data_IF_441386752136
#
_entry.id   IF_441386752136
#
_cell.length_a   1.000
_cell.length_b   1.000
_cell.length_c   1.000
_cell.angle_alpha   90.00
_cell.angle_beta   90.00
_cell.angle_gamma   90.00
#
_symmetry.space_group_name_H-M   'P 1'
#
loop_
_entity.id
_entity.type
_entity.pdbx_description
1 polymer ?
#
# COMPACT_ATOMS: atom_id res chain seq x y z
N UNK A 1 51.09 -2.56 49.18
CA UNK A 1 51.70 -3.36 48.53
C UNK A 1 51.00 -4.66 48.22
N UNK A 2 50.34 -4.08 46.61
CA UNK A 2 49.48 -5.65 46.18
C UNK A 2 50.52 -6.73 46.01
N UNK A 3 49.97 -7.64 46.89
CA UNK A 3 50.99 -9.25 46.92
C UNK A 3 50.43 -9.86 45.06
N UNK A 4 50.88 -9.30 44.31
CA UNK A 4 50.65 -10.72 43.24
C UNK A 4 51.84 -11.31 42.76
N UNK A 5 51.42 -12.59 42.60
CA UNK A 5 52.08 -13.56 42.44
C UNK A 5 53.11 -13.70 43.31
N UNK A 6 53.14 -13.48 44.25
CA UNK A 6 53.70 -13.98 45.90
C UNK A 6 53.35 -15.99 45.83
N UNK A 7 54.39 -16.30 45.68
CA UNK A 7 54.49 -17.50 46.32
C UNK A 7 54.12 -17.79 47.49
N UNK A 8 52.87 -18.57 47.87
CA UNK A 8 52.74 -18.54 49.51
C UNK A 8 53.59 -19.84 50.14
N UNK A 9 53.37 -20.79 49.51
CA UNK A 9 53.98 -22.31 49.66
C UNK A 9 54.77 -22.94 48.65
N UNK A 10 55.74 -23.42 49.25
CA UNK A 10 56.24 -24.42 48.41
C UNK A 10 56.19 -26.22 48.71
N UNK A 11 55.57 -27.60 48.16
CA UNK A 11 55.15 -28.68 48.18
C UNK A 11 56.27 -29.38 47.48
N UNK A 12 57.08 -30.29 48.01
CA UNK A 12 57.73 -31.31 47.65
C UNK A 12 57.17 -32.91 47.20
N UNK A 13 56.77 -33.38 46.62
CA UNK A 13 55.74 -34.73 47.16
C UNK A 13 54.76 -34.04 48.10
N UNK A 14 54.66 -34.63 49.26
CA UNK A 14 54.57 -34.86 50.83
C UNK A 14 54.59 -33.66 51.37
N UNK A 15 55.89 -33.05 51.56
CA UNK A 15 56.64 -32.62 52.28
C UNK A 15 56.71 -30.72 52.04
N UNK A 16 56.80 -29.96 53.28
CA UNK A 16 57.30 -28.56 52.84
C UNK A 16 58.61 -28.05 52.14
N UNK A 17 58.55 -27.64 51.58
CA UNK A 17 59.91 -27.14 51.25
C UNK A 17 60.42 -26.53 52.17
N UNK A 18 62.36 -27.19 52.62
CA UNK A 18 62.98 -26.32 53.28
C UNK A 18 64.47 -25.94 52.71
N UNK A 19 64.99 -25.50 53.08
CA UNK A 19 66.04 -24.53 52.29
C UNK A 19 67.08 -25.46 53.21
N UNK A 20 68.24 -25.95 52.01
CA UNK A 20 69.40 -27.16 52.82
C UNK A 20 69.01 -28.86 52.43
N UNK A 21 67.79 -28.62 51.89
CA UNK A 21 67.21 -30.49 52.05
C UNK A 21 67.60 -30.78 50.81
N UNK A 22 68.20 -32.36 50.47
CA UNK A 22 68.07 -32.77 49.24
C UNK A 22 66.54 -33.57 48.74
N UNK A 23 66.14 -33.52 47.89
CA UNK A 23 65.03 -34.25 47.15
C UNK A 23 64.81 -35.09 46.23
N UNK A 24 64.18 -35.75 46.29
CA UNK A 24 64.19 -36.81 44.95
C UNK A 24 63.55 -36.01 43.85
N UNK A 25 64.30 -35.84 42.67
CA UNK A 25 64.03 -35.48 41.21
C UNK A 25 62.91 -35.81 40.61
N UNK A 26 62.17 -36.82 41.57
CA UNK A 26 60.96 -37.35 40.74
C UNK A 26 59.77 -37.16 41.48
N UNK A 27 60.01 -36.32 42.25
CA UNK A 27 58.71 -35.79 43.51
C UNK A 27 58.40 -34.59 42.80
N UNK A 28 56.66 -34.13 43.13
CA UNK A 28 55.89 -33.35 42.20
C UNK A 28 56.62 -32.03 42.96
N UNK A 29 56.61 -31.23 42.82
CA UNK A 29 56.87 -29.65 42.57
C UNK A 29 55.28 -29.04 43.00
N UNK A 30 54.44 -28.53 44.23
CA UNK A 30 53.13 -27.66 44.16
C UNK A 30 53.77 -26.18 44.36
N UNK A 31 53.10 -25.62 43.64
CA UNK A 31 53.74 -24.25 43.82
C UNK A 31 52.20 -23.76 44.49
N UNK A 32 52.03 -23.44 45.94
CA UNK A 32 51.09 -22.62 46.20
C UNK A 32 51.12 -21.20 46.14
N UNK A 33 50.44 -20.01 45.41
CA UNK A 33 50.61 -18.43 44.95
C UNK A 33 49.24 -18.14 45.43
N UNK A 34 49.40 -16.77 45.85
CA UNK A 34 48.23 -15.51 45.86
C UNK A 34 48.31 -15.36 44.57
N UNK A 35 47.17 -15.96 44.24
CA UNK A 35 46.10 -15.36 42.85
C UNK A 35 45.39 -14.15 43.72
N UNK A 36 46.24 -12.76 43.55
CA UNK A 36 45.41 -12.04 43.31
C UNK A 36 44.86 -11.35 41.94
N UNK A 37 44.03 -11.87 41.08
CA UNK A 37 43.45 -11.17 40.46
C UNK A 37 42.36 -10.30 40.84
N UNK A 38 42.19 -9.22 40.57
CA UNK A 38 41.47 -8.58 41.13
C UNK A 38 39.85 -8.88 40.81
N UNK A 39 38.90 -10.14 40.88
CA UNK A 39 38.21 -10.30 40.81
C UNK A 39 37.02 -9.03 41.74
N UNK A 40 37.36 -8.40 42.21
CA UNK A 40 36.57 -7.48 42.94
C UNK A 40 36.44 -5.81 42.29
N UNK A 41 35.16 -5.57 41.61
CA UNK A 41 35.04 -4.47 40.75
C UNK A 41 34.00 -3.20 41.89
N UNK A 42 34.10 -2.30 41.30
CA UNK A 42 33.36 -1.54 42.26
C UNK A 42 32.34 -0.95 41.45
N UNK A 43 31.24 -0.53 41.79
CA UNK A 43 30.18 -0.18 41.23
C UNK A 43 30.04 1.38 40.78
N UNK A 44 29.91 1.85 39.63
CA UNK A 44 29.79 3.09 39.43
C UNK A 44 28.71 4.00 40.17
N UNK A 45 29.27 4.96 40.83
CA UNK A 45 28.76 6.11 41.25
C UNK A 45 27.62 6.66 40.79
N UNK A 46 27.73 7.05 39.62
CA UNK A 46 27.04 7.85 38.68
C UNK A 46 25.05 7.10 38.40
N UNK A 47 25.37 6.08 38.68
CA UNK A 47 24.18 5.39 37.82
C UNK A 47 22.88 5.78 38.62
N UNK A 48 21.52 6.25 37.84
CA UNK A 48 20.82 7.23 38.28
C UNK A 48 19.40 6.70 37.77
N UNK A 49 18.08 6.55 38.16
CA UNK A 49 16.81 5.84 37.14
C UNK A 49 16.86 6.86 36.31
N UNK A 50 16.42 6.59 35.15
CA UNK A 50 16.36 7.61 33.81
C UNK A 50 17.50 7.52 33.62
N UNK A 51 18.51 7.09 33.57
CA UNK A 51 19.78 6.72 32.66
C UNK A 51 19.65 6.05 31.63
N UNK A 52 20.20 6.00 30.15
CA UNK A 52 19.80 5.53 29.27
C UNK A 52 20.45 4.34 29.95
N UNK A 53 19.79 2.86 29.02
CA UNK A 53 20.26 1.62 29.02
C UNK A 53 21.67 1.51 28.87
N UNK A 54 21.76 2.37 27.24
CA UNK A 54 23.17 2.01 27.01
C UNK A 54 24.14 2.36 27.49
N UNK A 55 23.85 3.54 28.18
CA UNK A 55 25.06 4.16 29.28
C UNK A 55 25.31 3.36 30.23
N UNK A 56 24.56 2.63 31.47
CA UNK A 56 24.63 2.00 32.38
C UNK A 56 25.42 0.72 31.53
N UNK A 57 25.16 0.35 30.56
CA UNK A 57 25.55 -0.67 30.25
C UNK A 57 26.80 -0.86 29.80
N UNK A 58 27.10 0.70 29.58
CA UNK A 58 28.99 0.76 28.96
C UNK A 58 29.52 1.19 30.73
N UNK A 59 28.63 1.41 31.23
CA UNK A 59 29.99 1.89 32.60
C UNK A 59 29.74 0.69 33.56
N UNK A 60 28.91 -0.60 33.46
CA UNK A 60 29.34 -1.88 34.24
C UNK A 60 30.45 -2.48 33.23
N UNK A 61 30.09 -2.76 32.11
CA UNK A 61 31.04 -3.13 31.63
C UNK A 61 32.95 -2.35 31.53
N UNK A 62 32.74 -1.00 31.41
CA UNK A 62 34.03 -0.25 31.71
C UNK A 62 34.49 -0.78 33.45
N UNK A 63 33.46 -0.77 34.09
CA UNK A 63 34.09 -1.48 35.71
C UNK A 63 34.85 -2.64 35.66
N UNK A 64 34.32 -3.47 34.69
CA UNK A 64 34.72 -4.96 34.71
C UNK A 64 33.55 -6.29 35.26
N UNK A 65 32.26 -5.62 35.05
CA UNK A 65 31.48 -6.70 35.21
C UNK A 65 30.64 -7.44 34.04
N UNK A 66 30.69 -8.82 34.15
CA UNK A 66 30.80 -9.69 32.80
C UNK A 66 29.93 -10.36 33.09
N UNK A 67 28.47 -10.13 34.29
CA UNK A 67 27.41 -10.92 33.87
C UNK A 67 26.44 -9.91 34.20
N UNK A 68 26.24 -9.11 33.15
CA UNK A 68 25.61 -8.04 33.23
C UNK A 68 24.35 -8.69 31.96
N UNK A 69 22.94 -9.10 32.41
CA UNK A 69 21.81 -8.89 31.95
C UNK A 69 20.26 -7.63 31.39
N UNK A 70 20.49 -7.61 30.14
CA UNK A 70 19.28 -6.31 29.98
C UNK A 70 17.83 -7.14 30.15
N UNK A 71 16.86 -6.62 31.27
CA UNK A 71 15.61 -6.73 30.63
C UNK A 71 14.74 -5.78 30.36
N UNK A 72 14.01 -5.75 29.34
CA UNK A 72 12.75 -5.07 29.23
C UNK A 72 11.62 -4.65 30.20
N UNK A 73 11.40 -3.79 30.26
CA UNK A 73 9.62 -3.86 30.96
C UNK A 73 8.94 -3.18 30.17
N UNK A 74 7.76 -3.47 29.57
CA UNK A 74 6.29 -2.78 28.70
C UNK A 74 6.22 -1.46 29.59
N UNK A 75 6.58 -0.27 28.81
CA UNK A 75 5.97 0.94 29.35
C UNK A 75 5.42 1.44 27.93
N UNK A 76 4.19 2.17 28.94
CA UNK A 76 3.49 2.76 27.78
C UNK A 76 4.06 4.44 27.70
N UNK A 77 4.84 5.27 28.38
CA UNK A 77 5.62 6.15 28.39
C UNK A 77 6.65 6.18 27.40
N UNK A 78 6.44 6.74 26.43
CA UNK A 78 7.36 6.85 25.06
C UNK A 78 8.60 7.45 25.64
N UNK A 79 8.65 8.81 26.50
CA UNK A 79 9.71 9.32 27.14
C UNK A 79 10.50 8.63 28.09
N UNK A 80 10.00 7.76 28.73
CA UNK A 80 10.78 6.49 29.45
C UNK A 80 11.47 4.99 28.77
N UNK A 81 11.14 5.11 27.61
CA UNK A 81 11.50 4.15 26.11
C UNK A 81 13.62 4.16 26.90
N UNK A 82 14.28 2.79 26.83
CA UNK A 82 15.24 2.55 26.89
C UNK A 82 15.56 3.36 28.26
N UNK A 83 15.19 3.90 29.30
CA UNK A 83 15.65 4.22 30.21
C UNK A 83 15.52 3.53 31.34
N UNK A 84 16.90 3.41 32.75
CA UNK A 84 16.55 2.80 33.85
C UNK A 84 15.61 2.66 34.57
N UNK A 85 14.76 2.03 34.71
CA UNK A 85 13.92 1.61 36.04
C UNK A 85 14.51 1.12 37.54
N UNK A 86 14.91 -0.05 37.32
CA UNK A 86 16.14 -0.45 38.62
C UNK A 86 17.04 -1.40 37.67
N UNK A 87 17.87 -1.46 38.73
CA UNK A 87 19.19 -2.25 38.86
C UNK A 87 19.01 -3.64 40.28
N UNK A 88 19.43 -5.06 39.48
CA UNK A 88 19.53 -5.82 40.86
C UNK A 88 20.42 -6.44 40.71
N UNK A 89 21.43 -6.81 42.26
CA UNK A 89 22.65 -6.89 42.42
C UNK A 89 22.35 -8.12 43.24
N UNK A 90 22.60 -10.00 42.70
CA UNK A 90 22.64 -10.62 42.86
C UNK A 90 20.97 -10.97 43.38
N UNK A 91 20.38 -10.50 42.75
CA UNK A 91 19.05 -10.62 43.70
C UNK A 91 18.03 -9.46 44.30
N UNK A 92 19.19 -8.33 44.92
CA UNK A 92 18.87 -7.53 45.32
C UNK A 92 18.97 -6.47 45.09
N UNK A 93 17.81 -5.32 44.97
CA UNK A 93 17.58 -4.20 44.71
C UNK A 93 18.98 -2.94 44.65
N UNK A 94 19.65 -2.55 43.66
CA UNK A 94 20.44 -1.56 43.99
C UNK A 94 19.62 -0.03 43.94
N UNK A 95 20.43 0.14 45.29
CA UNK A 95 19.83 1.66 45.60
C UNK A 95 20.84 2.78 44.51
N UNK A 96 19.69 3.39 43.96
CA UNK A 96 20.42 4.07 43.00
C UNK A 96 20.33 6.00 43.53
N UNK A 97 21.24 6.44 43.03
CA UNK A 97 21.75 7.54 43.59
C UNK A 97 22.01 7.72 45.22
N UNK A 98 22.64 6.97 45.28
CA UNK A 98 23.26 7.01 46.75
C UNK A 98 25.01 6.83 46.55
N UNK A 99 25.82 7.46 46.66
CA UNK A 99 27.39 7.73 47.19
C UNK A 99 28.08 6.54 48.00
N UNK A 100 26.78 5.62 48.08
CA UNK A 100 27.95 4.04 48.68
C UNK A 100 28.74 3.50 47.91
N UNK A 101 29.82 3.42 48.65
CA UNK A 101 30.78 2.18 47.80
C UNK A 101 30.81 1.06 48.02
N UNK A 102 30.41 0.19 46.49
CA UNK A 102 30.12 -1.23 46.78
C UNK A 102 30.83 -1.78 46.10
N UNK A 103 31.54 -2.85 46.32
CA UNK A 103 32.85 -3.95 45.78
C UNK A 103 32.20 -5.20 45.79
N UNK A 104 31.90 -5.57 44.74
CA UNK A 104 31.77 -6.76 44.22
C UNK A 104 32.64 -7.90 43.78
N UNK A 105 32.19 -9.15 43.43
CA UNK A 105 33.07 -10.14 42.40
C UNK A 105 32.49 -9.49 41.34
N UNK A 106 33.37 -9.63 40.18
CA UNK A 106 33.32 -8.99 38.72
C UNK A 106 31.99 -9.97 37.86
N UNK A 107 32.44 -10.86 38.55
CA UNK A 107 31.15 -12.25 38.22
C UNK A 107 29.44 -11.80 38.47
N UNK A 108 29.82 -11.46 39.50
CA UNK A 108 28.11 -11.61 40.68
C UNK A 108 27.12 -11.38 39.64
N UNK A 109 26.17 -11.58 39.16
CA UNK A 109 24.97 -11.10 38.48
C UNK A 109 24.16 -9.85 38.39
N UNK A 110 24.25 -8.73 37.44
CA UNK A 110 23.39 -7.88 37.65
C UNK A 110 22.12 -8.15 36.48
N UNK A 111 20.68 -7.79 36.95
CA UNK A 111 19.82 -7.49 36.16
C UNK A 111 19.45 -5.91 35.96
N UNK A 112 19.93 -5.43 34.94
CA UNK A 112 19.67 -4.15 34.40
C UNK A 112 17.84 -3.77 33.97
N UNK A 113 16.72 -4.01 34.43
CA UNK A 113 15.52 -3.65 33.85
C UNK A 113 15.33 -2.31 33.52
N UNK A 114 14.98 -2.08 32.55
CA UNK A 114 14.79 -0.70 31.54
C UNK A 114 13.15 -0.68 30.75
N UNK A 115 12.92 0.32 30.69
CA UNK A 115 11.31 1.02 30.10
C UNK A 115 11.50 0.35 28.46
N UNK A 116 10.71 -0.29 28.05
CA UNK A 116 10.44 -0.48 26.81
C UNK A 116 9.38 0.11 25.86
N UNK A 117 9.50 0.79 25.46
CA UNK A 117 7.80 1.05 24.31
C UNK A 117 7.99 0.41 22.88
N UNK A 118 8.88 -0.59 22.26
CA UNK A 118 8.66 -0.80 21.20
C UNK A 118 7.46 -1.59 20.90
N UNK A 119 6.69 -2.40 21.70
CA UNK A 119 5.14 -2.98 21.47
C UNK A 119 4.36 -2.07 21.66
N UNK A 120 4.55 -0.54 21.83
CA UNK A 120 3.97 0.51 21.87
C UNK A 120 3.33 1.32 20.81
N UNK A 121 2.08 2.00 20.31
CA UNK A 121 2.51 2.99 19.50
C UNK A 121 1.36 4.01 19.94
N UNK A 122 1.80 5.44 19.34
CA UNK A 122 0.43 6.42 19.67
C UNK A 122 -0.49 6.40 18.73
N UNK A 123 -1.46 6.83 19.06
CA UNK A 123 -2.81 6.77 18.16
C UNK A 123 -2.37 8.51 17.43
N UNK A 124 -3.35 8.23 16.11
CA UNK A 124 -3.37 10.22 15.87
C UNK A 124 -4.11 10.56 16.80
N UNK A 125 -4.37 12.04 16.39
CA UNK A 125 -5.00 12.77 17.49
C UNK A 125 -6.49 13.03 17.20
N UNK A 126 -6.46 12.84 15.46
CA UNK A 126 -7.45 12.60 14.76
C UNK A 126 -7.18 11.96 13.36
N UNK A 127 -8.05 11.67 13.14
CA UNK A 127 -8.10 10.75 11.39
C UNK A 127 -8.51 12.34 10.62
N UNK A 128 -7.72 13.02 9.96
CA UNK A 128 -8.43 14.33 9.37
C UNK A 128 -8.38 13.45 7.83
N UNK A 129 -8.17 12.56 7.94
CA UNK A 129 -7.86 12.16 5.95
C UNK A 129 -9.31 11.43 5.41
N UNK A 130 -9.37 11.36 4.44
CA UNK A 130 -11.40 10.91 3.81
C UNK A 130 -11.06 10.11 2.77
N UNK A 131 -9.91 9.61 2.61
CA UNK A 131 -9.34 8.42 1.93
C UNK A 131 -9.58 7.40 2.84
N UNK A 132 -9.47 5.85 2.55
CA UNK A 132 -9.20 4.85 3.16
C UNK A 132 -7.72 4.43 2.97
N UNK A 133 -7.68 4.72 1.70
CA UNK A 133 -5.77 4.34 1.59
C UNK A 133 -4.66 5.39 2.57
N UNK A 134 -5.41 6.82 2.78
CA UNK A 134 -4.32 7.46 3.73
C UNK A 134 -4.47 7.28 4.87
N UNK A 135 -5.89 7.02 5.50
CA UNK A 135 -6.23 6.57 6.94
C UNK A 135 -5.61 5.15 6.83
N UNK A 136 -5.37 3.86 6.18
CA UNK A 136 -4.53 2.48 6.56
C UNK A 136 -2.94 3.41 6.42
N UNK A 137 -2.55 4.15 5.36
CA UNK A 137 -1.18 4.62 5.59
C UNK A 137 -0.89 5.17 6.58
N UNK A 138 -1.64 5.93 7.26
CA UNK A 138 -1.29 6.95 9.07
C UNK A 138 -1.12 5.68 9.90
N UNK A 139 -2.11 4.94 9.92
CA UNK A 139 -2.15 3.49 10.99
C UNK A 139 -0.49 3.00 10.63
N UNK A 140 -0.20 2.65 9.25
CA UNK A 140 0.63 1.31 9.21
C UNK A 140 2.41 2.86 9.43
N UNK A 141 2.32 3.52 8.97
CA UNK A 141 3.34 4.60 9.53
C UNK A 141 3.46 4.96 10.76
N UNK A 142 2.34 4.78 11.40
CA UNK A 142 2.55 4.89 12.90
C UNK A 142 2.60 3.54 13.75
N UNK A 143 3.14 2.72 12.57
CA UNK A 143 3.40 1.10 13.30
C UNK A 143 2.68 0.17 14.04
N UNK A 144 1.30 0.36 13.71
CA UNK A 144 0.10 -0.80 13.79
C UNK A 144 0.10 -1.91 12.94
N UNK A 145 0.49 -3.32 12.90
CA UNK A 145 0.76 -4.24 12.47
C UNK A 145 -0.32 -4.80 11.87
N UNK A 146 -1.61 -5.11 12.39
CA UNK A 146 -2.81 -5.17 11.81
C UNK A 146 -3.94 -4.23 11.95
N UNK A 147 -3.47 -3.69 10.36
CA UNK A 147 -3.87 -2.73 9.46
C UNK A 147 -5.35 -3.01 8.69
N UNK A 148 -6.71 -3.44 8.62
CA UNK A 148 -7.41 -4.27 7.22
C UNK A 148 -8.76 -2.95 6.99
N UNK A 149 -9.10 -3.57 5.63
CA UNK A 149 -10.20 -3.00 5.73
C UNK A 149 -11.38 -3.33 5.31
N UNK A 150 -12.24 -3.27 5.89
CA UNK A 150 -13.79 -3.55 5.81
C UNK A 150 -14.55 -2.81 4.86
N UNK A 151 -15.07 -3.47 3.22
CA UNK A 151 -16.41 -2.64 2.91
C UNK A 151 -17.55 -3.41 3.20
N UNK A 152 -18.04 -2.07 3.04
CA UNK A 152 -19.82 -2.05 3.29
C UNK A 152 -20.50 -1.95 2.20
N UNK A 153 -21.22 -2.79 1.07
CA UNK A 153 -21.84 -2.27 0.12
C UNK A 153 -23.26 -1.62 0.12
N UNK A 154 -23.02 -0.45 -1.29
CA UNK A 154 -23.98 0.70 -1.26
C UNK A 154 -24.39 0.73 -2.77
N UNK A 155 -25.65 0.89 -2.88
CA UNK A 155 -26.06 1.09 -3.98
C UNK A 155 -26.00 3.17 -4.58
N UNK A 156 -25.43 3.82 -3.78
CA UNK A 156 -25.00 5.42 -3.42
C UNK A 156 -23.50 5.36 -4.58
N UNK A 157 -23.22 6.02 -5.41
CA UNK A 157 -21.85 5.90 -5.87
C UNK A 157 -21.21 6.93 -5.73
N UNK A 158 -22.30 8.10 -5.11
CA UNK A 158 -21.23 9.62 -4.60
C UNK A 158 -20.93 9.33 -3.09
N UNK A 159 -21.04 8.28 -2.78
CA UNK A 159 -20.67 6.87 -1.49
C UNK A 159 -18.97 6.43 -1.08
N UNK A 160 -19.09 6.08 -2.53
CA UNK A 160 -17.61 5.07 -3.31
C UNK A 160 -16.82 5.69 -2.64
N UNK A 161 -16.05 4.45 -1.69
CA UNK A 161 -14.27 5.17 -0.81
C UNK A 161 -14.69 6.04 0.12
N UNK A 162 -15.70 6.52 0.53
CA UNK A 162 -15.73 6.95 2.13
C UNK A 162 -15.91 6.21 3.10
N UNK A 163 -15.39 7.19 4.14
CA UNK A 163 -15.49 6.03 5.32
C UNK A 163 -16.13 6.46 6.07
N UNK A 164 -16.83 5.04 6.63
CA UNK A 164 -17.83 5.09 7.53
C UNK A 164 -16.91 5.47 8.97
N UNK A 165 -16.33 4.55 9.64
CA UNK A 165 -15.61 4.71 10.56
C UNK A 165 -14.35 3.97 10.60
N UNK A 166 -13.56 4.27 11.88
CA UNK A 166 -12.43 3.37 12.56
C UNK A 166 -12.51 2.71 13.49
N UNK A 167 -12.32 1.31 13.30
CA UNK A 167 -12.33 0.41 14.84
C UNK A 167 -10.95 -0.02 15.11
N UNK A 168 -10.78 -0.20 16.66
CA UNK A 168 -9.24 -0.46 16.98
C UNK A 168 -9.95 -1.49 18.13
N UNK A 169 -9.62 -3.11 17.91
CA UNK A 169 -10.00 -3.74 19.15
C UNK A 169 -11.96 -3.72 18.96
N UNK A 170 -12.13 -3.84 18.10
CA UNK A 170 -13.85 -3.45 18.21
C UNK A 170 -14.59 -2.46 18.64
N UNK A 171 -13.64 -1.47 19.18
CA UNK A 171 -14.22 -0.06 19.64
C UNK A 171 -14.33 1.40 18.69
N UNK A 172 -15.40 2.00 18.05
CA UNK A 172 -14.87 3.13 17.88
C UNK A 172 -13.68 3.98 17.82
N UNK A 173 -12.96 4.45 17.43
CA UNK A 173 -11.65 5.34 17.36
C UNK A 173 -12.10 6.34 18.30
N UNK A 174 -13.19 7.13 17.91
CA UNK A 174 -13.77 8.65 18.56
C UNK A 174 -13.44 8.01 20.02
N UNK A 175 -14.19 6.66 20.94
CA UNK A 175 -14.41 6.24 22.24
C UNK A 175 -12.81 6.17 22.46
N UNK A 176 -12.18 6.17 22.35
CA UNK A 176 -10.91 5.44 22.81
C UNK A 176 -10.01 6.99 23.20
N UNK A 177 -9.88 6.53 24.63
CA UNK A 177 -9.10 7.81 25.39
C UNK A 177 -7.70 7.82 26.27
N UNK A 178 -7.42 6.24 26.21
CA UNK A 178 -6.35 5.70 25.73
C UNK A 178 -5.18 6.18 24.46
N UNK A 179 -4.33 6.93 24.18
CA UNK A 179 -3.21 7.28 23.13
C UNK A 179 -2.25 6.24 22.78
N UNK A 180 -1.77 5.41 23.36
CA UNK A 180 -1.00 4.76 23.70
C UNK A 180 -1.61 3.25 23.42
N UNK A 181 -1.73 2.53 22.47
CA UNK A 181 -1.93 1.15 22.88
C UNK A 181 -0.81 0.19 21.45
N UNK A 182 -0.88 -1.16 22.10
CA UNK A 182 -0.28 -2.19 21.32
C UNK A 182 0.07 -1.85 19.84
N UNK A 183 1.00 -2.26 19.21
CA UNK A 183 1.59 -2.20 17.59
C UNK A 183 0.19 -3.24 16.92
N UNK A 184 -0.01 -4.32 17.57
CA UNK A 184 -0.84 -5.35 17.64
C UNK A 184 -2.65 -5.75 17.24
N UNK A 185 -2.73 -4.41 18.20
CA UNK A 185 -4.16 -3.44 17.91
C UNK A 185 -4.61 -3.82 16.72
N UNK A 186 -5.84 -4.60 16.85
CA UNK A 186 -6.20 -4.55 15.19
C UNK A 186 -7.00 -3.34 15.24
N UNK A 187 -6.78 -2.94 13.66
CA UNK A 187 -7.18 -1.79 13.27
C UNK A 187 -8.17 -1.91 11.99
N UNK A 188 -9.49 -1.67 12.00
CA UNK A 188 -10.55 -2.03 10.83
C UNK A 188 -11.03 -0.59 10.38
N UNK A 189 -10.92 -0.44 9.22
CA UNK A 189 -10.92 1.18 8.58
C UNK A 189 -12.16 0.59 7.63
N UNK A 190 -13.87 0.96 7.84
CA UNK A 190 -14.96 0.53 7.54
C UNK A 190 -15.27 2.31 6.66
N UNK A 191 -15.27 1.08 5.20
CA UNK A 191 -15.65 2.31 4.08
C UNK A 191 -17.18 2.06 3.21
N UNK A 192 -17.47 2.59 2.29
CA UNK A 192 -18.44 2.74 1.54
C UNK A 192 -18.18 2.37 0.17
N UNK A 193 -18.52 0.89 -0.16
CA UNK A 193 -18.34 0.25 -1.12
C UNK A 193 -19.55 0.10 -2.54
N UNK A 194 -19.34 1.05 -3.81
CA UNK A 194 -20.17 1.07 -4.16
C UNK A 194 -19.86 0.78 -5.83
N UNK A 195 -18.74 0.05 -6.31
CA UNK A 195 -18.27 -0.93 -7.54
C UNK A 195 -19.70 -1.54 -7.86
N UNK A 196 -20.14 -2.19 -7.59
CA UNK A 196 -21.23 -2.86 -7.83
C UNK A 196 -22.53 -2.30 -8.67
N UNK A 197 -22.96 -0.36 -7.73
CA UNK A 197 -23.87 -0.05 -8.61
C UNK A 197 -22.50 0.87 -9.66
N UNK A 198 -21.58 1.08 -9.91
CA UNK A 198 -20.69 1.69 -10.83
C UNK A 198 -20.62 0.63 -11.95
N UNK A 199 -20.71 -0.34 -11.44
CA UNK A 199 -20.54 -1.33 -12.80
C UNK A 199 -21.59 -1.44 -13.49
N UNK A 200 -22.96 -1.78 -13.15
CA UNK A 200 -24.27 -1.21 -13.12
C UNK A 200 -24.61 -0.67 -14.02
N UNK A 201 -24.49 0.70 -13.47
CA UNK A 201 -24.51 1.91 -14.54
C UNK A 201 -23.70 1.63 -15.44
N UNK A 202 -22.78 1.90 -15.42
CA UNK A 202 -21.69 2.09 -17.01
C UNK A 202 -22.66 0.72 -17.92
N UNK A 203 -22.34 -0.51 -17.14
CA UNK A 203 -23.26 -1.45 -18.11
C UNK A 203 -24.99 -1.00 -18.78
N UNK A 204 -25.74 -0.64 -18.14
CA UNK A 204 -26.90 0.11 -18.31
C UNK A 204 -26.94 1.48 -19.86
N UNK A 205 -25.74 2.35 -19.43
CA UNK A 205 -25.31 3.10 -20.08
C UNK A 205 -24.26 2.97 -21.72
N UNK A 206 -23.53 1.62 -21.53
CA UNK A 206 -23.19 1.08 -22.87
C UNK A 206 -24.36 0.63 -23.77
N UNK A 207 -25.31 -0.22 -22.75
CA UNK A 207 -26.59 -0.77 -23.40
C UNK A 207 -27.73 -0.05 -24.08
N UNK A 208 -27.54 1.55 -23.55
CA UNK A 208 -28.76 2.40 -24.45
C UNK A 208 -27.56 2.96 -25.38
N UNK A 209 -26.84 3.26 -25.53
CA UNK A 209 -25.52 3.54 -26.36
C UNK A 209 -25.58 2.67 -27.69
N UNK A 210 -25.30 1.39 -27.14
CA UNK A 210 -25.35 0.53 -28.25
C UNK A 210 -27.10 0.30 -29.26
N UNK A 211 -28.20 0.61 -28.29
CA UNK A 211 -29.49 0.58 -28.51
C UNK A 211 -29.85 1.74 -29.38
N UNK A 212 -29.16 3.13 -28.82
CA UNK A 212 -29.22 4.43 -30.08
C UNK A 212 -28.56 4.32 -31.06
N UNK A 213 -27.04 3.51 -31.12
CA UNK A 213 -26.73 3.61 -32.33
C UNK A 213 -27.71 2.41 -33.41
N UNK A 214 -27.62 1.26 -32.98
CA UNK A 214 -28.80 0.59 -33.70
C UNK A 214 -29.75 1.17 -34.49
N UNK A 215 -30.63 1.94 -33.49
CA UNK A 215 -31.90 2.65 -34.14
C UNK A 215 -31.32 3.78 -35.18
N UNK A 216 -30.21 4.64 -34.92
CA UNK A 216 -29.81 5.40 -35.93
C UNK A 216 -29.74 4.60 -37.57
N UNK A 217 -29.05 3.03 -37.73
CA UNK A 217 -29.02 2.57 -38.66
C UNK A 217 -30.10 2.10 -38.98
N UNK A 218 -31.10 1.37 -38.28
CA UNK A 218 -32.27 0.65 -38.90
C UNK A 218 -33.19 2.24 -39.80
N UNK A 219 -32.71 3.42 -38.98
CA UNK A 219 -33.43 4.08 -39.72
C UNK A 219 -32.92 5.02 -40.59
N UNK A 220 -31.35 4.64 -40.61
CA UNK A 220 -30.43 4.89 -42.16
C UNK A 220 -31.04 4.13 -43.46
N UNK A 221 -30.78 2.84 -43.05
CA UNK A 221 -31.45 1.73 -43.75
C UNK A 221 -32.79 1.81 -44.13
N UNK A 222 -33.94 2.44 -43.48
CA UNK A 222 -35.10 2.89 -43.89
C UNK A 222 -35.11 4.00 -45.20
N UNK A 223 -34.31 4.69 -44.84
CA UNK A 223 -34.50 5.77 -45.81
C UNK A 223 -33.60 5.40 -46.93
N UNK A 224 -32.80 5.03 -46.71
CA UNK A 224 -31.67 4.18 -47.71
C UNK A 224 -32.98 3.39 -48.87
N UNK A 225 -33.56 2.31 -48.16
CA UNK A 225 -34.48 1.44 -49.27
C UNK A 225 -35.88 2.03 -49.69
N UNK A 226 -36.07 3.37 -48.90
CA UNK A 226 -37.55 4.86 -49.31
C UNK A 226 -36.86 5.52 -50.74
N UNK A 227 -35.37 5.55 -50.72
CA UNK A 227 -34.85 6.25 -51.84
C UNK A 227 -34.66 5.03 -52.97
N UNK A 228 -34.57 4.20 -53.04
CA UNK A 228 -34.11 2.93 -53.53
C UNK A 228 -36.21 2.70 -54.35
N UNK A 229 -36.67 2.76 -53.48
CA UNK A 229 -38.21 2.59 -54.09
C UNK A 229 -38.34 3.87 -55.25
N UNK A 230 -37.91 5.02 -54.46
CA UNK A 230 -38.33 5.70 -55.13
C UNK A 230 -37.63 5.82 -56.65
N UNK A 231 -36.83 6.09 -56.98
CA UNK A 231 -35.88 5.66 -57.86
C UNK A 231 -36.22 4.69 -58.85
N UNK A 232 -36.37 3.18 -58.45
CA UNK A 232 -37.22 2.33 -59.08
C UNK A 232 -38.57 2.77 -59.74
N UNK A 233 -39.61 3.41 -59.03
CA UNK A 233 -40.52 4.01 -59.92
C UNK A 233 -40.67 4.83 -60.68
N UNK A 234 -39.21 6.16 -60.51
CA UNK A 234 -39.19 6.97 -61.79
C UNK A 234 -38.26 6.01 -62.90
N UNK A 235 -37.89 5.26 -63.04
CA UNK A 235 -37.17 4.03 -64.13
C UNK A 235 -38.45 3.48 -64.76
N UNK A 236 -39.48 3.39 -63.65
CA UNK A 236 -40.89 2.35 -64.31
C UNK A 236 -41.83 3.50 -65.64
N UNK A 237 -42.01 4.45 -64.72
CA UNK A 237 -42.19 6.20 -65.18
C UNK A 237 -41.52 6.57 -66.24
N UNK A 238 -40.16 6.34 -66.52
CA UNK A 238 -39.60 6.66 -67.89
C UNK A 238 -39.40 5.59 -69.01
N UNK A 239 -39.84 4.49 -68.82
CA UNK A 239 -39.36 3.26 -69.91
C UNK A 239 -41.16 3.29 -70.25
N UNK A 240 -42.21 3.83 -69.96
CA UNK A 240 -43.86 3.92 -70.38
C UNK A 240 -43.96 5.09 -71.19
N UNK A 241 -42.90 6.42 -71.33
CA UNK A 241 -43.37 6.82 -72.46
C UNK A 241 -42.38 6.84 -73.77
N UNK A 242 -41.64 5.02 -73.70
CA UNK A 242 -41.29 5.09 -75.45
C UNK A 242 -42.65 4.58 -76.15
N UNK A 243 -43.75 5.22 -76.21
CA UNK A 243 -44.65 5.14 -77.19
C UNK A 243 -44.22 6.14 -78.69
N UNK A 244 -44.37 5.53 -79.35
CA UNK A 244 -43.81 5.80 -80.64
C UNK A 244 -45.07 6.91 -81.40
N UNK A 245 -44.44 8.16 -80.96
CA UNK A 245 -45.35 9.00 -81.26
C UNK A 245 -45.42 9.01 -82.91
N UNK A 246 -46.30 9.28 -83.75
CA UNK A 246 -46.84 9.60 -84.77
C UNK A 246 -47.27 10.92 -85.26
N UNK A 247 -46.49 11.68 -86.36
CA UNK A 247 -47.34 12.80 -86.44
C UNK A 247 -48.09 12.55 -87.71
N UNK A 248 -49.51 12.88 -88.23
CA UNK A 248 -49.72 12.69 -89.58
C UNK A 248 -49.84 13.41 -90.57
N UNK A 249 -48.91 15.01 -90.54
CA UNK A 249 -48.45 15.95 -91.40
C UNK A 249 -47.70 16.81 -90.21
N UNK A 250 -47.37 18.27 -91.06
CA UNK A 250 -46.20 18.88 -90.23
C UNK A 250 -47.25 20.01 -89.62
N UNK A 251 -48.98 20.09 -89.47
CA UNK A 251 -49.78 20.79 -89.07
C UNK A 251 -49.90 20.29 -87.60
N UNK A 252 -49.94 18.39 -87.27
CA UNK A 252 -49.50 18.12 -86.17
C UNK A 252 -48.86 18.37 -85.71
N UNK A 253 -47.37 18.21 -86.20
CA UNK A 253 -46.38 18.33 -85.78
C UNK A 253 -46.24 20.22 -84.38
N UNK A 254 -46.67 21.14 -85.67
CA UNK A 254 -46.98 22.32 -84.77
C UNK A 254 -48.11 22.64 -84.45
N UNK A 255 -48.78 22.01 -83.89
CA UNK A 255 -49.24 21.71 -82.80
C UNK A 255 -49.33 20.88 -81.33
N UNK A 256 -48.04 19.97 -82.20
CA UNK A 256 -47.51 19.76 -80.53
C UNK A 256 -46.52 20.47 -80.40
N UNK A 257 -45.99 21.44 -80.60
CA UNK A 257 -44.45 22.54 -80.59
C UNK A 257 -43.10 21.81 -80.74
N UNK A 258 -43.53 20.83 -81.73
CA UNK A 258 -42.13 19.68 -82.20
C UNK A 258 -41.55 20.60 -83.62
N UNK A 259 -42.02 21.24 -83.98
CA UNK A 259 -41.34 21.99 -85.35
C UNK A 259 -39.78 22.43 -84.85
N UNK A 260 -39.23 22.50 -85.73
CA UNK A 260 -38.96 21.53 -86.49
C UNK A 260 -38.56 20.38 -85.92
N UNK A 261 -38.57 19.03 -86.53
CA UNK A 261 -38.62 18.12 -86.42
C UNK A 261 -37.32 17.31 -86.56
N UNK A 262 -36.04 16.58 -85.92
CA UNK A 262 -34.83 16.07 -87.05
C UNK A 262 -35.19 14.59 -86.77
N UNK A 263 -34.35 14.17 -87.85
CA UNK A 263 -33.79 12.63 -87.98
C UNK A 263 -33.23 12.47 -87.06
N UNK A 264 -34.26 11.35 -86.55
CA UNK A 264 -34.09 10.77 -84.88
C UNK A 264 -34.94 10.87 -83.93
N UNK A 265 -35.37 12.16 -83.93
CA UNK A 265 -36.76 12.86 -82.77
C UNK A 265 -37.96 11.54 -83.13
N UNK A 266 -38.66 11.21 -81.45
CA UNK A 266 -39.84 10.77 -81.70
C UNK A 266 -40.53 11.29 -82.54
N UNK A 267 -41.05 10.56 -83.40
CA UNK A 267 -42.13 11.40 -83.99
C UNK A 267 -41.60 11.46 -85.63
N UNK A 268 -40.25 11.89 -86.26
CA UNK A 268 -40.00 12.26 -86.89
C UNK A 268 -40.17 10.89 -88.33
N UNK A 269 -40.72 10.90 -89.42
CA UNK A 269 -41.06 10.52 -90.48
C UNK A 269 -40.79 11.43 -91.76
N UNK A 270 -40.38 10.27 -92.41
CA UNK A 270 -40.00 10.38 -94.14
C UNK A 270 -40.90 11.55 -94.57
N UNK A 271 -42.23 11.33 -94.30
CA UNK A 271 -43.46 12.10 -95.01
C UNK A 271 -43.16 13.75 -94.17
N UNK A 272 -42.70 13.45 -93.33
CA UNK A 272 -42.79 15.48 -92.60
C UNK A 272 -41.56 16.13 -93.04
N UNK A 273 -40.38 15.29 -93.74
CA UNK A 273 -39.34 15.82 -94.31
C UNK A 273 -39.20 15.78 -96.14
N UNK A 274 -39.85 16.59 -97.44
CA UNK A 274 -39.98 17.07 -98.25
C UNK A 274 -38.89 16.33 -99.07
N UNK A 275 -37.98 17.44 -98.68
CA UNK A 275 -36.40 17.36 -99.39
C UNK A 275 -35.36 16.53 -99.02
N UNK A 276 -35.60 15.73 -98.13
CA UNK A 276 -35.14 14.87 -97.43
C UNK A 276 -33.47 15.12 -96.85
N UNK A 277 -33.16 16.19 -96.40
CA UNK A 277 -32.07 16.93 -95.64
C UNK A 277 -32.08 16.03 -94.20
N UNK A 278 -33.42 15.61 -93.62
CA UNK A 278 -33.24 15.08 -92.22
C UNK A 278 -33.71 16.14 -91.53
N UNK A 279 -34.40 17.30 -91.79
CA UNK A 279 -35.32 18.21 -90.69
C UNK A 279 -36.78 18.51 -91.63
N UNK A 280 -37.98 17.90 -90.34
CA UNK A 280 -39.28 17.83 -90.85
C UNK A 280 -39.57 19.23 -90.75
N UNK A 281 -40.92 19.69 -91.62
CA UNK A 281 -41.68 20.69 -90.88
C UNK A 281 -41.13 22.26 -90.53
N UNK A 282 -39.82 22.19 -91.20
CA UNK A 282 -39.25 23.30 -91.34
C UNK A 282 -40.04 24.70 -91.92
#
# INVERSE_FOLDING_TARGET
MKKKDIVDSIKIGSYGYQLGYFYSKSLPVTLTYFDVSNDNVKIPENMSKGSSKSEIEKQLKSAGFVNITLTPKADKDKTMHEKIQSIMLDGKELKLDTKQEIVVKKNVPITVTYSDFSSFAELPNAISTTTVFDTKKLFTDGGFSQVSEQATETNDISKNGQMIAVEIDGKDFNSINDKVITKNSKVIIKYWNAEKAIAEKARKEEEARLAAEAQKAAEAQRILESQAQAQSQIQQFAGTQSGSVYYKNCTAVRNAGADPIYRGDPGYGSHLDRDGDGVGCE
#
